data_IF_841704886660
#
_entry.id   IF_841704886660
#
_cell.length_a   1.000
_cell.length_b   1.000
_cell.length_c   1.000
_cell.angle_alpha   90.00
_cell.angle_beta   90.00
_cell.angle_gamma   90.00
#
_symmetry.space_group_name_H-M   'P 1'
#
loop_
_entity.id
_entity.type
_entity.pdbx_description
1 polymer ?
#
# COMPACT_ATOMS: atom_id res chain seq x y z
N UNK A 1 -15.33 -0.22 0.99
CA UNK A 1 -14.83 -1.76 1.21
C UNK A 1 -14.62 -2.15 -0.84
N UNK A 2 -16.05 -1.65 -1.05
CA UNK A 2 -16.13 -2.60 -2.49
C UNK A 2 -15.07 -1.98 -3.19
N UNK A 3 -14.84 -0.27 -3.25
CA UNK A 3 -13.87 0.02 -4.38
C UNK A 3 -12.87 0.12 -3.84
N UNK A 4 -11.59 -0.53 -2.59
CA UNK A 4 -10.75 -0.61 -1.96
C UNK A 4 -10.27 -2.72 -2.61
N UNK A 5 -11.30 -2.69 -3.06
CA UNK A 5 -11.42 -4.98 -3.20
C UNK A 5 -11.25 -4.68 -4.96
N UNK A 6 -11.99 -3.37 -5.40
CA UNK A 6 -11.56 -3.22 -7.16
C UNK A 6 -10.27 -2.85 -7.54
N UNK A 7 -9.44 -1.67 -6.74
CA UNK A 7 -8.26 -1.10 -6.75
C UNK A 7 -7.31 -2.52 -6.29
N UNK A 8 -7.95 -3.44 -5.26
CA UNK A 8 -6.60 -4.59 -5.17
C UNK A 8 -6.51 -5.57 -6.36
N UNK A 9 -7.78 -5.82 -7.03
CA UNK A 9 -7.94 -6.68 -8.04
C UNK A 9 -7.20 -5.88 -9.51
N UNK A 10 -7.10 -4.47 -9.66
CA UNK A 10 -6.58 -3.50 -10.27
C UNK A 10 -5.05 -3.91 -10.34
N UNK A 11 -4.76 -3.91 -8.73
CA UNK A 11 -2.92 -3.64 -8.26
C UNK A 11 -2.48 -4.95 -8.81
N UNK A 12 -3.08 -6.19 -8.35
CA UNK A 12 -2.59 -7.85 -8.66
C UNK A 12 -2.89 -7.38 -10.74
N UNK A 13 -3.82 -7.37 -11.40
CA UNK A 13 -3.19 -7.37 -12.63
C UNK A 13 -2.26 -6.08 -13.35
N UNK A 14 -2.07 -5.10 -12.87
CA UNK A 14 -0.81 -4.18 -12.70
C UNK A 14 0.31 -5.30 -12.83
N UNK A 15 0.14 -5.85 -11.32
CA UNK A 15 1.82 -6.43 -10.55
C UNK A 15 1.81 -7.39 -12.12
N UNK A 16 1.01 -8.33 -12.59
CA UNK A 16 1.39 -9.37 -13.38
C UNK A 16 1.29 -9.45 -14.57
N UNK A 17 1.36 -7.74 -15.16
CA UNK A 17 1.43 -7.47 -16.32
C UNK A 17 3.31 -6.88 -16.33
N UNK A 18 3.37 -6.10 -15.24
CA UNK A 18 4.95 -5.70 -14.82
C UNK A 18 5.56 -7.17 -14.62
N UNK A 19 5.20 -8.06 -13.93
CA UNK A 19 6.09 -9.62 -13.96
C UNK A 19 6.16 -10.46 -15.29
N UNK A 20 5.56 -10.02 -16.13
CA UNK A 20 5.18 -10.64 -17.33
C UNK A 20 6.59 -9.60 -18.13
N UNK A 21 6.18 -8.38 -18.28
CA UNK A 21 7.34 -7.83 -19.22
C UNK A 21 8.95 -7.52 -18.88
N UNK A 22 8.78 -7.70 -17.21
CA UNK A 22 10.26 -7.72 -16.50
C UNK A 22 10.04 -8.99 -16.25
N UNK A 23 10.50 -10.36 -16.25
CA UNK A 23 10.68 -11.16 -15.22
C UNK A 23 11.81 -11.84 -14.70
N UNK A 24 12.79 -11.25 -14.82
CA UNK A 24 13.89 -10.69 -14.18
C UNK A 24 13.62 -10.14 -12.80
N UNK A 25 12.52 -9.18 -12.75
CA UNK A 25 12.79 -8.78 -11.70
C UNK A 25 11.17 -9.12 -10.66
N UNK A 26 10.67 -10.04 -10.81
CA UNK A 26 9.63 -10.89 -10.20
C UNK A 26 9.55 -10.35 -8.87
N UNK A 27 10.34 -10.74 -8.05
CA UNK A 27 10.55 -11.00 -6.64
C UNK A 27 11.02 -9.28 -6.22
N UNK A 28 11.17 -8.38 -6.82
CA UNK A 28 11.55 -7.19 -6.62
C UNK A 28 10.10 -6.52 -6.93
N UNK A 29 9.18 -6.21 -8.28
CA UNK A 29 8.01 -5.81 -8.26
C UNK A 29 7.10 -6.29 -7.22
N UNK A 30 6.97 -7.73 -6.81
CA UNK A 30 6.18 -8.85 -5.81
C UNK A 30 6.85 -7.73 -4.47
N UNK A 31 8.08 -7.39 -4.52
CA UNK A 31 8.14 -6.85 -2.66
C UNK A 31 7.06 -5.61 -2.59
N UNK A 32 7.97 -4.60 -4.40
CA UNK A 32 7.32 -3.47 -4.18
C UNK A 32 5.71 -3.37 -4.08
N UNK A 33 5.21 -4.32 -4.27
CA UNK A 33 3.61 -4.34 -4.43
C UNK A 33 3.17 -4.71 -2.94
N UNK A 34 3.04 -5.64 -1.94
CA UNK A 34 2.33 -6.61 -0.79
C UNK A 34 3.18 -5.38 0.00
N UNK A 35 4.02 -5.19 -0.25
CA UNK A 35 4.03 -3.53 1.46
C UNK A 35 3.17 -2.77 1.15
N UNK A 36 2.72 -2.10 0.46
CA UNK A 36 1.50 -0.69 -0.07
C UNK A 36 0.45 -1.61 0.43
N UNK A 37 0.23 -2.81 -0.02
CA UNK A 37 -1.29 -3.61 -0.33
C UNK A 37 -1.55 -4.00 1.43
N UNK A 38 -0.59 -4.61 2.06
CA UNK A 38 -0.56 -4.76 3.57
C UNK A 38 -0.63 -3.97 4.26
N UNK A 39 -0.15 -2.54 3.93
CA UNK A 39 -0.72 -1.30 4.45
C UNK A 39 -1.64 -0.58 4.21
N UNK A 40 -2.25 -0.69 3.35
CA UNK A 40 -3.47 -0.39 3.08
C UNK A 40 -4.89 -0.84 3.40
N UNK A 41 -4.32 -2.87 3.46
CA UNK A 41 -5.25 -3.76 4.20
C UNK A 41 -5.80 -3.21 5.13
N UNK A 42 -4.88 -2.87 6.19
CA UNK A 42 -4.72 -2.75 7.62
C UNK A 42 -5.11 -1.71 8.07
N UNK A 43 -5.15 -0.23 6.86
CA UNK A 43 -5.11 0.98 7.10
C UNK A 43 -6.85 1.52 7.05
N UNK A 44 -7.37 0.77 5.63
CA UNK A 44 -8.74 0.32 5.38
C UNK A 44 -9.88 -0.05 6.50
N UNK A 45 -9.53 -1.30 7.08
CA UNK A 45 -9.39 -1.93 8.13
C UNK A 45 -9.90 -1.08 9.55
N UNK A 46 -8.78 -0.56 9.69
CA UNK A 46 -8.71 0.37 11.23
C UNK A 46 -10.00 1.87 10.44
N UNK A 47 -9.88 2.13 9.81
CA UNK A 47 -10.65 3.78 9.42
C UNK A 47 -12.06 2.95 9.26
N UNK A 48 -12.28 2.07 8.52
CA UNK A 48 -13.56 1.62 8.60
C UNK A 48 -14.60 0.98 9.80
N UNK A 49 -13.31 0.65 10.45
CA UNK A 49 -14.16 0.57 12.10
C UNK A 49 -14.00 1.77 12.73
N UNK A 50 -13.07 2.69 12.63
CA UNK A 50 -13.54 4.17 13.31
C UNK A 50 -14.35 5.04 12.66
N UNK A 51 -14.71 4.45 11.35
CA UNK A 51 -15.96 5.61 11.14
C UNK A 51 -17.00 5.55 11.29
N UNK A 52 -17.54 3.74 12.32
CA UNK A 52 -18.89 3.67 12.61
C UNK A 52 -19.41 4.03 14.21
N UNK A 53 -17.69 4.99 14.24
CA UNK A 53 -17.90 5.64 15.87
C UNK A 53 -17.99 7.26 15.82
N UNK A 54 -16.80 7.45 15.34
CA UNK A 54 -16.78 9.17 15.45
C UNK A 54 -15.72 9.01 14.20
N UNK A 55 -16.01 10.45 13.62
CA UNK A 55 -15.26 11.35 12.69
C UNK A 55 -13.87 11.69 13.23
N UNK A 56 -13.52 12.41 14.14
CA UNK A 56 -12.45 12.64 15.23
C UNK A 56 -11.95 11.60 15.19
N UNK A 57 -11.92 10.15 15.95
CA UNK A 57 -11.46 8.82 15.62
C UNK A 57 -10.87 8.49 14.31
N UNK A 58 -11.60 8.70 12.93
CA UNK A 58 -11.20 8.67 11.17
C UNK A 58 -9.78 9.26 11.14
N UNK A 59 -9.89 10.43 12.00
CA UNK A 59 -8.87 11.27 11.55
C UNK A 59 -7.76 10.95 12.51
N UNK A 60 -7.55 10.65 13.44
CA UNK A 60 -6.69 10.32 14.45
C UNK A 60 -6.26 9.25 14.27
N UNK A 61 -6.98 8.10 13.30
CA UNK A 61 -6.40 6.39 12.96
C UNK A 61 -6.07 6.52 11.48
N UNK A 62 -6.04 7.65 10.78
CA UNK A 62 -5.44 8.10 9.69
C UNK A 62 -3.76 8.79 9.51
N UNK A 63 -4.00 9.95 10.85
CA UNK A 63 -2.90 9.98 11.01
C UNK A 63 -1.60 9.46 11.46
N UNK A 64 -2.05 8.45 12.97
CA UNK A 64 -1.11 7.37 13.35
C UNK A 64 -0.80 6.55 12.27
N UNK A 65 -2.31 6.00 11.73
CA UNK A 65 -1.95 5.18 10.32
C UNK A 65 -0.33 5.16 9.45
N UNK A 66 -0.86 6.11 9.31
CA UNK A 66 0.66 7.55 8.34
C UNK A 66 1.77 7.41 9.16
N UNK A 67 2.04 6.89 10.25
CA UNK A 67 3.41 7.57 10.75
C UNK A 67 3.53 6.04 11.34
N UNK A 68 2.47 4.90 11.47
CA UNK A 68 3.18 3.30 11.95
C UNK A 68 3.67 3.01 9.97
N UNK A 69 2.93 3.80 9.14
CA UNK A 69 3.14 3.10 7.88
C UNK A 69 4.69 3.56 7.40
N UNK A 70 5.14 4.72 7.69
CA UNK A 70 6.45 5.36 7.24
C UNK A 70 7.85 4.30 8.62
N UNK A 71 7.28 3.67 9.24
CA UNK A 71 8.25 2.92 10.34
C UNK A 71 7.91 1.57 9.45
N UNK A 72 6.85 1.35 9.39
CA UNK A 72 6.94 -0.09 8.88
C UNK A 72 7.55 -0.19 7.30
N UNK A 73 7.72 0.72 6.46
CA UNK A 73 8.26 0.84 4.83
C UNK A 73 9.68 0.76 5.43
N UNK A 74 10.34 1.71 6.27
CA UNK A 74 11.39 1.78 6.86
C UNK A 74 12.61 0.74 7.32
N UNK A 75 11.91 0.28 7.80
CA UNK A 75 12.05 -0.74 8.42
C UNK A 75 12.38 -2.56 7.67
N UNK A 76 11.10 -2.64 7.12
CA UNK A 76 11.05 -4.00 5.64
C UNK A 76 12.11 -3.13 4.86
N UNK A 77 12.16 -2.32 3.99
CA UNK A 77 12.95 -1.65 2.84
C UNK A 77 14.63 -2.01 3.71
N UNK A 78 14.60 -1.69 4.96
CA UNK A 78 15.94 -1.73 5.63
C UNK A 78 16.56 -2.89 5.37
N UNK A 79 16.13 -3.94 5.96
CA UNK A 79 16.02 -5.46 5.63
C UNK A 79 16.11 -6.03 4.41
N UNK A 80 15.44 -5.64 3.91
CA UNK A 80 15.51 -6.27 2.00
C UNK A 80 16.76 -6.04 1.56
N UNK A 81 17.09 -4.47 1.73
CA UNK A 81 18.65 -4.28 0.77
C UNK A 81 19.77 -4.66 1.82
N UNK A 82 19.30 -5.28 2.55
CA UNK A 82 20.39 -5.67 3.73
C UNK A 82 20.77 -7.71 3.61
N UNK A 83 19.48 -7.90 2.98
CA UNK A 83 19.03 -9.72 3.03
C UNK A 83 19.29 -10.05 1.52
N UNK A 84 19.22 -9.50 0.80
CA UNK A 84 18.89 -9.62 -0.46
C UNK A 84 19.90 -8.86 -1.53
N UNK A 85 20.51 -9.55 -2.58
CA UNK A 85 21.23 -8.80 -3.39
C UNK A 85 20.12 -8.35 -4.63
N UNK A 86 19.57 -7.49 -3.98
CA UNK A 86 18.24 -7.17 -5.12
C UNK A 86 18.49 -5.66 -6.07
N UNK A 87 18.10 -5.76 -6.58
CA UNK A 87 17.67 -4.95 -8.12
C UNK A 87 16.81 -3.66 -7.59
N UNK A 88 17.46 -2.29 -6.90
CA UNK A 88 17.03 -1.50 -5.81
C UNK A 88 16.26 -0.56 -6.74
N UNK A 89 16.17 -0.44 -8.17
CA UNK A 89 15.78 0.45 -8.85
C UNK A 89 14.05 0.01 -9.18
N UNK A 90 14.69 -1.69 -9.62
CA UNK A 90 13.03 -2.02 -9.96
C UNK A 90 12.20 -2.00 -8.93
N UNK A 91 12.51 -2.29 -7.60
CA UNK A 91 11.87 -2.32 -6.31
C UNK A 91 11.11 -1.02 -6.49
N UNK A 92 12.19 0.11 -6.19
CA UNK A 92 11.94 1.46 -5.99
C UNK A 92 10.29 2.08 -7.20
N UNK A 93 10.69 1.87 -8.21
CA UNK A 93 9.38 1.46 -9.29
C UNK A 93 8.40 1.09 -8.96
N UNK A 94 8.45 -0.27 -8.43
CA UNK A 94 7.00 -0.70 -8.20
C UNK A 94 6.26 -0.38 -6.69
N UNK A 95 7.42 -0.04 -5.82
CA UNK A 95 6.87 0.53 -4.60
C UNK A 95 6.42 1.71 -4.71
N UNK A 96 6.56 2.61 -5.03
CA UNK A 96 6.78 4.08 -4.87
C UNK A 96 4.91 4.18 -6.27
N UNK A 97 5.15 3.23 -7.43
CA UNK A 97 3.80 3.09 -7.83
C UNK A 97 2.18 2.56 -7.42
N UNK A 98 2.71 1.63 -6.48
CA UNK A 98 1.14 1.06 -5.85
C UNK A 98 1.37 1.61 -4.68
N UNK A 99 2.18 2.38 -3.93
CA UNK A 99 2.20 2.96 -2.65
C UNK A 99 1.27 4.58 -3.05
N UNK A 100 1.69 5.33 -4.10
CA UNK A 100 1.07 6.45 -4.38
C UNK A 100 -0.51 6.28 -5.24
N UNK A 101 -0.54 5.39 -5.84
CA UNK A 101 -1.72 4.68 -6.01
C UNK A 101 -2.65 4.50 -5.57
N UNK A 102 -2.65 3.24 -4.40
CA UNK A 102 -3.38 2.81 -2.96
C UNK A 102 -3.26 3.60 -1.92
N UNK A 103 -2.46 4.89 -2.10
CA UNK A 103 -2.85 5.83 -0.57
C UNK A 103 -3.61 7.05 -1.39
N UNK A 104 -3.59 7.25 -2.65
CA UNK A 104 -4.86 8.15 -3.24
C UNK A 104 -5.74 7.01 -3.53
N UNK A 105 -6.41 6.02 -3.66
CA UNK A 105 -7.43 5.67 -3.59
C UNK A 105 -7.91 5.38 -1.93
N UNK A 106 -7.00 5.30 -1.12
CA UNK A 106 -7.72 5.59 0.38
C UNK A 106 -7.81 6.76 0.81
N UNK A 107 -7.34 8.03 0.42
CA UNK A 107 -8.12 9.30 0.46
C UNK A 107 -9.55 9.44 -0.43
N UNK A 108 -9.65 8.73 -1.81
CA UNK A 108 -10.84 8.86 -2.29
C UNK A 108 -11.94 8.27 -1.48
N UNK A 109 -11.84 7.30 -0.66
CA UNK A 109 -12.38 6.29 0.21
C UNK A 109 -12.72 7.07 1.49
N UNK A 110 -11.99 7.35 2.16
CA UNK A 110 -12.04 8.29 3.50
C UNK A 110 -13.16 9.48 2.97
N UNK A 111 -12.74 10.24 2.04
CA UNK A 111 -13.49 11.20 1.82
C UNK A 111 -14.93 11.16 1.57
N UNK A 112 -15.30 10.26 0.70
CA UNK A 112 -16.51 9.43 0.54
C UNK A 112 -17.12 9.14 2.13
N UNK A 113 -16.71 8.56 2.86
CA UNK A 113 -16.86 8.37 4.52
C UNK A 113 -17.64 9.50 5.12
N UNK A 114 -16.58 10.43 4.88
CA UNK A 114 -16.76 11.68 6.25
C UNK A 114 -17.47 12.70 5.49
N UNK A 115 -18.37 12.19 3.93
CA UNK A 115 -19.47 13.09 3.29
C UNK A 115 -20.71 12.92 4.42
#
# INVERSE_FOLDING_TARGET
>A
MKLFFYGLMVSVGILGLAAGFYPEYQIELFFGWILPVLAGVTTMYFVLSASKKDAQLVIKTIAMGFVIKMVYYGVIIFIIFKLYSFEPVSFMCSFAGFFLGLHALEAVIIKDISK
#
